data_IF_850582461506
#
_entry.id   IF_850582461506
#
_cell.length_a   1.000
_cell.length_b   1.000
_cell.length_c   1.000
_cell.angle_alpha   90.00
_cell.angle_beta   90.00
_cell.angle_gamma   90.00
#
_symmetry.space_group_name_H-M   'P 1'
#
loop_
_entity.id
_entity.type
_entity.pdbx_description
1 polymer ?
#
# COMPACT_ATOMS: atom_id res chain seq x y z
N UNK A 1 3.14 -8.58 -39.14
CA UNK A 1 2.61 -9.01 -37.68
C UNK A 1 3.51 -8.82 -36.57
N UNK A 2 3.23 -7.09 -36.27
CA UNK A 2 4.43 -6.82 -35.65
C UNK A 2 4.07 -7.64 -34.12
N UNK A 3 4.57 -7.99 -33.06
CA UNK A 3 4.54 -8.21 -32.04
C UNK A 3 4.54 -7.02 -31.09
N UNK A 4 3.41 -6.60 -30.50
CA UNK A 4 3.92 -5.41 -29.92
C UNK A 4 4.84 -5.80 -28.60
N UNK A 5 5.79 -5.13 -27.94
CA UNK A 5 6.57 -5.79 -26.60
C UNK A 5 5.36 -5.80 -25.38
N UNK A 6 5.53 -7.47 -24.78
CA UNK A 6 4.55 -6.85 -23.63
C UNK A 6 4.68 -5.61 -22.72
N UNK A 7 3.75 -4.87 -22.51
CA UNK A 7 3.94 -3.42 -22.12
C UNK A 7 4.59 -3.39 -21.18
N UNK A 8 5.68 -2.82 -20.67
CA UNK A 8 6.38 -3.01 -19.18
C UNK A 8 5.73 -2.62 -18.22
N UNK A 9 5.19 -3.66 -17.73
CA UNK A 9 5.13 -3.78 -16.33
C UNK A 9 4.22 -2.52 -14.85
N UNK A 10 3.52 -1.86 -15.14
CA UNK A 10 2.27 -1.46 -14.28
C UNK A 10 1.72 -2.42 -13.94
N UNK A 11 2.03 -3.11 -12.50
CA UNK A 11 0.96 -4.36 -11.96
C UNK A 11 0.40 -3.34 -11.25
N UNK A 12 -1.36 -3.67 -11.86
CA UNK A 12 -2.11 -2.40 -11.09
C UNK A 12 -2.46 -2.98 -9.45
N UNK A 13 -2.39 -1.97 -8.38
CA UNK A 13 -2.45 -2.43 -7.51
C UNK A 13 -2.89 -3.63 -7.11
N UNK A 14 -4.33 -3.58 -7.13
CA UNK A 14 -5.34 -4.64 -7.34
C UNK A 14 -4.48 -6.35 -7.53
N UNK A 15 -4.18 -6.45 -8.17
CA UNK A 15 -3.50 -7.59 -8.76
C UNK A 15 -2.34 -7.90 -8.13
N UNK A 16 -1.72 -6.63 -7.65
CA UNK A 16 -0.75 -6.72 -6.58
C UNK A 16 -0.78 -7.20 -5.06
N UNK A 17 -2.61 -7.05 -5.00
CA UNK A 17 -2.90 -7.47 -3.63
C UNK A 17 -3.63 -8.59 -3.69
N UNK A 18 -3.74 -9.35 -5.12
CA UNK A 18 -4.56 -10.35 -5.41
C UNK A 18 -2.99 -11.54 -5.19
N UNK A 19 -1.96 -10.72 -5.56
CA UNK A 19 -0.87 -12.16 -5.86
C UNK A 19 0.40 -11.58 -4.64
N UNK A 20 -0.30 -10.86 -3.74
CA UNK A 20 0.53 -11.34 -2.36
C UNK A 20 1.78 -10.28 -2.69
N UNK A 21 1.73 -9.50 -3.64
CA UNK A 21 3.45 -8.72 -3.62
C UNK A 21 3.35 -7.30 -3.55
N UNK A 22 1.98 -6.90 -2.73
CA UNK A 22 2.11 -5.55 -2.83
C UNK A 22 3.46 -5.04 -1.97
N UNK A 23 3.91 -5.47 -0.71
CA UNK A 23 4.35 -5.48 0.30
C UNK A 23 5.81 -5.35 -0.47
N UNK A 24 6.16 -6.43 -1.25
CA UNK A 24 7.47 -6.46 -1.85
C UNK A 24 7.95 -5.64 -2.61
N UNK A 25 7.07 -5.25 -3.32
CA UNK A 25 7.02 -3.84 -4.36
C UNK A 25 7.13 -2.81 -3.74
N UNK A 26 6.32 -2.75 -2.60
CA UNK A 26 6.23 -0.98 -2.02
C UNK A 26 8.54 -1.22 -1.63
N UNK A 27 8.74 -2.00 -0.80
CA UNK A 27 10.12 -2.14 -0.24
C UNK A 27 11.11 -2.36 -1.33
N UNK A 28 10.96 -2.96 -2.72
CA UNK A 28 11.93 -2.50 -3.73
C UNK A 28 11.78 -1.78 -4.77
N UNK A 29 10.46 -0.73 -4.94
CA UNK A 29 10.53 0.49 -5.25
C UNK A 29 10.86 1.06 -4.59
N UNK A 30 11.27 1.89 -3.05
CA UNK A 30 11.48 2.40 -2.28
C UNK A 30 12.76 1.94 -1.89
N UNK A 31 13.65 1.17 -2.21
CA UNK A 31 15.42 1.12 -1.55
C UNK A 31 15.90 1.31 -3.18
N UNK A 32 15.41 2.04 -4.27
CA UNK A 32 16.25 2.64 -5.09
C UNK A 32 16.40 3.90 -4.96
N UNK A 33 17.26 4.38 -4.47
CA UNK A 33 18.29 5.43 -4.18
C UNK A 33 17.83 6.85 -5.60
N UNK A 34 16.87 6.81 -6.38
CA UNK A 34 15.74 7.54 -7.48
C UNK A 34 14.38 7.36 -6.99
N UNK A 35 13.97 7.78 -5.71
CA UNK A 35 12.92 8.27 -5.55
C UNK A 35 11.69 8.40 -6.39
N UNK A 36 12.32 8.83 -7.63
CA UNK A 36 11.25 9.84 -8.65
C UNK A 36 10.15 8.46 -9.08
N UNK A 37 10.15 7.26 -8.75
CA UNK A 37 9.19 6.25 -9.17
C UNK A 37 8.22 5.38 -8.10
N UNK A 38 8.96 5.86 -6.96
CA UNK A 38 7.73 5.15 -5.65
C UNK A 38 6.93 4.97 -5.89
N UNK A 39 5.98 4.01 -5.52
CA UNK A 39 4.26 3.48 -5.56
C UNK A 39 3.90 4.51 -4.76
N UNK A 40 4.82 4.95 -3.52
CA UNK A 40 4.26 6.17 -2.57
C UNK A 40 4.70 7.01 -2.35
N UNK A 41 4.52 8.09 -2.55
CA UNK A 41 4.79 9.04 -1.67
C UNK A 41 4.95 9.52 -0.36
N UNK A 42 6.12 10.40 -0.08
CA UNK A 42 6.77 10.14 1.54
C UNK A 42 5.82 10.69 2.59
N UNK A 43 4.14 11.32 2.25
CA UNK A 43 3.05 11.42 3.06
C UNK A 43 2.86 9.83 3.29
N UNK A 44 2.27 9.18 2.08
CA UNK A 44 2.04 7.85 2.37
C UNK A 44 3.19 7.13 2.60
N UNK A 45 4.25 6.73 2.40
CA UNK A 45 5.20 6.51 3.17
C UNK A 45 5.11 6.43 4.86
N UNK A 46 4.83 7.80 5.29
CA UNK A 46 4.54 7.96 6.28
C UNK A 46 3.68 7.70 7.05
N UNK A 47 2.09 7.37 6.51
CA UNK A 47 0.96 6.65 6.77
C UNK A 47 1.17 4.87 7.27
N UNK A 48 1.80 5.02 6.17
CA UNK A 48 1.98 3.32 5.45
C UNK A 48 2.98 2.58 6.92
N UNK A 49 4.08 3.48 7.26
CA UNK A 49 4.48 3.15 8.49
C UNK A 49 3.87 3.28 10.02
N UNK A 50 2.98 4.39 10.03
CA UNK A 50 2.24 4.12 11.36
C UNK A 50 1.41 3.42 11.36
N UNK A 51 0.40 3.34 9.69
CA UNK A 51 0.05 1.92 10.37
C UNK A 51 0.51 0.34 10.31
N UNK A 52 1.83 0.00 9.83
CA UNK A 52 1.97 -0.64 9.83
C UNK A 52 2.63 -1.66 11.58
N UNK A 53 2.79 -0.08 12.08
CA UNK A 53 3.49 -0.30 13.63
C UNK A 53 2.12 -0.36 14.64
N UNK A 54 1.20 -0.16 13.83
CA UNK A 54 -0.26 -0.46 15.24
C UNK A 54 -1.63 -0.36 14.04
N UNK A 55 -1.97 -1.50 13.63
CA UNK A 55 -2.77 -0.68 12.90
C UNK A 55 -4.07 -0.77 13.21
N UNK A 56 -4.54 -1.20 14.60
CA UNK A 56 -5.43 -0.85 14.93
C UNK A 56 -6.02 0.33 15.34
N UNK A 57 -4.78 1.02 16.48
CA UNK A 57 -4.91 2.28 16.65
C UNK A 57 -4.97 3.11 15.49
N UNK A 58 -4.10 2.94 14.36
CA UNK A 58 -3.84 4.28 13.11
C UNK A 58 -4.36 3.93 12.34
N UNK A 59 -5.52 2.48 12.47
CA UNK A 59 -6.72 2.62 11.02
C UNK A 59 -7.97 3.86 10.73
N UNK A 60 -8.30 4.20 12.01
CA UNK A 60 -9.30 5.56 12.35
C UNK A 60 -8.97 7.27 11.76
N UNK A 61 -7.65 7.09 12.23
CA UNK A 61 -6.89 8.53 12.02
C UNK A 61 -6.27 8.55 10.53
N UNK A 62 -5.75 7.55 10.14
CA UNK A 62 -5.49 7.32 8.48
C UNK A 62 -6.53 7.36 7.42
N UNK A 63 -7.69 6.41 8.35
CA UNK A 63 -8.98 7.02 7.24
C UNK A 63 -9.66 8.40 7.20
N UNK A 64 -9.70 8.93 8.40
CA UNK A 64 -9.86 10.49 8.28
C UNK A 64 -8.70 11.39 7.64
N UNK A 65 -7.69 11.18 7.90
CA UNK A 65 -6.34 12.01 7.01
C UNK A 65 -6.78 11.78 5.50
N UNK A 66 -7.06 10.68 5.08
CA UNK A 66 -7.25 10.38 3.40
C UNK A 66 -8.38 10.63 2.84
N UNK A 67 -9.48 10.85 3.91
CA UNK A 67 -11.00 11.77 3.59
C UNK A 67 -11.63 10.15 3.12
N UNK A 68 -11.35 9.17 3.66
CA UNK A 68 -12.04 8.35 3.50
C UNK A 68 -12.93 7.53 4.74
N UNK A 69 -12.61 8.08 5.83
CA UNK A 69 -13.40 7.56 6.94
C UNK A 69 -14.56 7.81 7.03
N UNK A 70 -15.45 8.68 5.96
CA UNK A 70 -16.93 8.69 5.53
C UNK A 70 -16.96 8.16 4.41
N UNK A 71 -16.68 7.55 3.24
CA UNK A 71 -16.62 7.36 2.39
C UNK A 71 -17.61 5.93 2.41
N UNK A 72 -18.75 5.69 1.85
CA UNK A 72 -19.27 4.35 1.15
C UNK A 72 -18.70 4.04 0.30
N UNK A 73 -17.05 2.97 0.18
CA UNK A 73 -16.89 2.52 -1.14
C UNK A 73 -18.21 1.58 -1.73
N UNK A 74 -18.52 2.46 -3.14
CA UNK A 74 -19.16 1.67 -4.01
C UNK A 74 -18.16 1.43 -5.40
N UNK A 75 -18.67 -0.05 -5.51
CA UNK A 75 -17.21 -1.29 -5.81
C UNK A 75 -17.53 -0.38 -7.31
N UNK A 76 -16.25 -0.36 -7.75
CA UNK A 76 -15.86 -0.10 -9.27
C UNK A 76 -15.68 1.22 -9.60
N UNK A 77 -15.11 2.42 -8.40
CA UNK A 77 -14.66 3.57 -8.41
C UNK A 77 -13.25 3.21 -8.89
N UNK A 78 -12.93 4.38 -9.86
CA UNK A 78 -11.07 4.65 -9.91
C UNK A 78 -10.52 5.05 -9.24
N UNK A 79 -9.71 4.06 -8.28
CA UNK A 79 -9.11 5.07 -6.68
C UNK A 79 -7.94 5.65 -7.29
N UNK A 80 -8.73 7.16 -7.22
CA UNK A 80 -8.07 8.52 -7.10
C UNK A 80 -7.51 9.29 -5.79
N UNK A 81 -7.30 7.90 -4.66
CA UNK A 81 -6.92 8.19 -2.92
C UNK A 81 -6.28 7.97 -3.08
N UNK A 82 -5.44 7.75 -1.26
CA UNK A 82 -4.60 7.33 -0.43
C UNK A 82 -4.72 5.88 -0.60
N UNK A 83 -3.59 5.68 -1.16
CA UNK A 83 -3.31 4.11 -1.00
C UNK A 83 -3.34 3.61 0.30
N UNK A 84 -2.51 3.93 1.25
CA UNK A 84 -3.01 3.63 2.61
C UNK A 84 -4.17 3.99 3.40
N UNK A 85 -4.95 4.77 2.74
CA UNK A 85 -6.05 4.82 3.66
C UNK A 85 -6.66 3.65 2.85
N UNK A 86 -6.76 3.10 1.59
CA UNK A 86 -7.58 1.85 1.15
C UNK A 86 -7.08 0.52 2.22
N UNK A 87 -5.81 0.40 2.29
CA UNK A 87 -5.36 -0.37 3.03
C UNK A 87 -5.81 -0.48 4.68
N UNK A 88 -5.88 0.29 5.35
CA UNK A 88 -6.82 0.90 6.37
C UNK A 88 -8.23 0.59 6.27
N UNK A 89 -8.58 0.55 5.34
CA UNK A 89 -10.26 0.66 5.13
C UNK A 89 -10.59 -0.92 5.28
N UNK A 90 -9.93 -1.76 4.22
CA UNK A 90 -10.18 -3.23 3.91
C UNK A 90 -9.25 -3.29 5.48
N UNK A 91 -8.92 -2.87 5.98
CA UNK A 91 -8.07 -3.87 7.25
C UNK A 91 -9.21 -4.47 8.49
N UNK A 92 -9.23 -5.52 8.64
CA UNK A 92 -10.43 -5.97 9.62
C UNK A 92 -11.95 -6.47 8.85
N UNK A 93 -11.98 -6.08 7.46
CA UNK A 93 -13.00 -5.95 6.43
C UNK A 93 -13.36 -7.38 6.23
N UNK A 94 -14.28 -7.72 6.26
CA UNK A 94 -14.85 -9.00 5.85
C UNK A 94 -14.67 -9.25 4.33
N UNK A 95 -14.56 -8.57 3.86
CA UNK A 95 -13.80 -8.67 2.32
C UNK A 95 -12.50 -9.00 2.15
N UNK A 96 -11.28 -9.06 3.09
CA UNK A 96 -10.19 -9.42 3.05
C UNK A 96 -9.40 -8.28 3.26
N UNK A 97 -8.31 -8.23 3.96
CA UNK A 97 -6.82 -7.84 4.21
C UNK A 97 -5.90 -7.82 3.23
N UNK A 98 -5.43 -6.47 3.15
CA UNK A 98 -5.04 -6.05 1.66
C UNK A 98 -3.21 -6.53 1.75
N UNK A 99 -2.80 -6.90 3.44
CA UNK A 99 -1.98 -7.14 3.25
C UNK A 99 -1.73 -8.70 4.23
N UNK A 100 -1.20 -9.42 3.87
CA UNK A 100 -1.01 -11.13 4.76
C UNK A 100 -0.29 -10.38 6.11
N UNK A 101 -0.79 -11.58 6.90
CA UNK A 101 0.68 -11.61 8.23
C UNK A 101 2.18 -11.58 8.02
N UNK A 102 2.40 -12.04 7.08
CA UNK A 102 3.99 -12.27 6.14
C UNK A 102 4.20 -10.74 6.11
N UNK A 103 3.77 -10.36 5.18
CA UNK A 103 3.64 -9.14 4.42
C UNK A 103 3.56 -7.75 5.32
N UNK A 104 3.00 -7.73 6.21
CA UNK A 104 2.99 -6.39 7.78
C UNK A 104 4.06 -7.43 8.35
N UNK A 105 4.44 -8.33 8.40
CA UNK A 105 5.58 -8.61 9.34
C UNK A 105 7.02 -8.62 8.42
N UNK A 106 6.83 -8.38 7.52
CA UNK A 106 8.33 -7.70 6.20
C UNK A 106 8.06 -6.33 5.94
N UNK A 107 6.81 -5.86 6.10
CA UNK A 107 6.64 -4.51 5.92
C UNK A 107 7.44 -3.73 7.60
N UNK A 108 7.10 -4.35 8.56
CA UNK A 108 7.25 -3.99 10.15
C UNK A 108 8.91 -4.08 10.05
N UNK A 109 9.99 -5.37 10.04
CA UNK A 109 10.97 -5.36 9.64
C UNK A 109 11.61 -4.37 8.59
N UNK A 110 11.30 -3.92 7.85
CA UNK A 110 12.46 -3.01 6.56
C UNK A 110 11.88 -1.59 7.27
N UNK A 111 10.78 -1.42 7.72
CA UNK A 111 10.84 0.18 8.71
C UNK A 111 11.81 0.41 9.87
N UNK A 112 11.47 -1.13 10.42
CA UNK A 112 12.51 -1.02 11.54
C UNK A 112 14.45 -1.10 11.09
N UNK A 113 14.42 -1.62 10.03
CA UNK A 113 16.29 -1.27 9.37
C UNK A 113 16.29 0.11 8.97
N UNK A 114 15.46 1.07 8.51
CA UNK A 114 15.99 2.18 8.20
C UNK A 114 16.25 2.81 9.45
N UNK A 115 15.74 2.74 10.48
CA UNK A 115 15.75 3.13 11.71
C UNK A 115 17.37 2.92 12.48
N UNK A 116 17.96 2.35 12.08
CA UNK A 116 19.36 2.01 12.36
C UNK A 116 20.49 2.39 11.58
N UNK A 117 20.33 3.49 11.07
CA UNK A 117 21.68 3.92 9.94
C UNK A 117 21.37 5.66 11.17
#
# INVERSE_FOLDING_TARGET
>A
MASSPPSAGFTPVNEMIASHTLASSIMSSHNHLSNENGILDNEEMSRLQRFVSNPEAEREPILRETGLGNVVWEQGGRFEGSLVGFIALRYGSAQGDVFTGEEMGGLGEWFGRGRRS
#
